data_IF_565082122433
#
_entry.id   IF_565082122433
#
_cell.length_a   1.000
_cell.length_b   1.000
_cell.length_c   1.000
_cell.angle_alpha   90.00
_cell.angle_beta   90.00
_cell.angle_gamma   90.00
#
_symmetry.space_group_name_H-M   'P 1'
#
loop_
_entity.id
_entity.type
_entity.pdbx_description
1 polymer ?
#
# COMPACT_ATOMS: atom_id res chain seq x y z
N UNK A 1 -32.60 13.13 -57.59
CA UNK A 1 -31.89 11.99 -56.90
C UNK A 1 -31.70 12.47 -55.20
N UNK A 2 -31.92 13.88 -54.92
CA UNK A 2 -31.35 14.51 -53.69
C UNK A 2 -32.79 14.69 -52.39
N UNK A 3 -34.15 14.90 -53.24
CA UNK A 3 -35.20 15.19 -52.36
C UNK A 3 -36.05 14.12 -51.85
N UNK A 4 -36.02 12.76 -52.99
CA UNK A 4 -36.55 11.37 -51.91
C UNK A 4 -35.92 10.99 -50.79
N UNK A 5 -34.88 10.75 -50.71
CA UNK A 5 -34.11 10.42 -49.69
C UNK A 5 -34.22 11.24 -48.27
N UNK A 6 -33.98 12.50 -48.64
CA UNK A 6 -34.59 13.34 -46.89
C UNK A 6 -35.96 13.02 -46.79
N UNK A 7 -37.00 12.74 -47.40
CA UNK A 7 -38.30 12.40 -47.13
C UNK A 7 -38.37 11.07 -46.41
N UNK A 8 -37.41 9.94 -47.08
CA UNK A 8 -37.14 8.91 -46.17
C UNK A 8 -37.17 9.01 -44.98
N UNK A 9 -35.74 9.21 -44.75
CA UNK A 9 -35.20 9.63 -43.31
C UNK A 9 -35.94 10.78 -42.04
N UNK A 10 -36.78 11.60 -42.74
CA UNK A 10 -37.40 12.47 -41.87
C UNK A 10 -39.01 11.29 -41.50
N UNK A 11 -39.35 10.61 -42.15
CA UNK A 11 -40.61 9.75 -42.49
C UNK A 11 -39.85 8.50 -41.01
N UNK A 12 -38.89 8.12 -40.87
CA UNK A 12 -38.51 7.08 -40.16
C UNK A 12 -38.00 7.53 -39.04
N UNK A 13 -37.41 8.91 -38.79
CA UNK A 13 -37.06 9.75 -37.88
C UNK A 13 -39.12 9.87 -37.05
N UNK A 14 -40.02 10.40 -37.55
CA UNK A 14 -41.48 10.77 -37.33
C UNK A 14 -41.63 8.97 -36.82
N UNK A 15 -41.61 7.70 -37.16
CA UNK A 15 -41.76 6.81 -36.53
C UNK A 15 -41.03 6.15 -35.63
N UNK A 16 -39.71 6.63 -35.20
CA UNK A 16 -39.15 6.51 -33.93
C UNK A 16 -39.58 7.25 -32.81
N UNK A 17 -40.20 8.37 -33.47
CA UNK A 17 -40.90 9.32 -31.81
C UNK A 17 -42.85 9.32 -31.60
N UNK A 18 -42.83 8.60 -32.40
CA UNK A 18 -44.33 7.87 -32.40
C UNK A 18 -44.55 6.42 -31.71
N UNK A 19 -43.53 5.74 -31.71
CA UNK A 19 -43.31 4.72 -31.09
C UNK A 19 -43.65 5.07 -29.08
N UNK A 20 -44.84 4.30 -28.40
CA UNK A 20 -45.24 4.52 -27.39
C UNK A 20 -43.96 3.53 -26.95
N UNK A 21 -42.90 4.04 -26.09
CA UNK A 21 -42.16 3.23 -25.02
C UNK A 21 -42.76 3.06 -23.52
N UNK A 22 -44.52 2.67 -24.01
CA UNK A 22 -45.02 1.70 -22.63
C UNK A 22 -44.88 0.28 -22.79
N UNK A 23 -43.94 0.42 -22.33
CA UNK A 23 -43.40 -1.40 -21.89
C UNK A 23 -44.04 -1.51 -21.00
N UNK A 24 -45.87 -1.88 -21.27
CA UNK A 24 -46.54 -2.56 -19.97
C UNK A 24 -46.16 -3.41 -19.08
N UNK A 25 -45.28 -2.92 -18.09
CA UNK A 25 -44.89 -4.15 -16.96
C UNK A 25 -46.19 -5.17 -16.57
N UNK A 26 -46.18 -6.25 -17.33
CA UNK A 26 -46.90 -7.19 -16.91
C UNK A 26 -47.24 -7.52 -15.38
N UNK A 27 -48.13 -6.81 -14.81
CA UNK A 27 -48.65 -7.06 -13.11
C UNK A 27 -48.31 -8.05 -12.68
N UNK A 28 -47.23 -8.08 -11.68
CA UNK A 28 -46.67 -9.32 -11.16
C UNK A 28 -47.90 -9.87 -10.33
N UNK A 29 -48.49 -10.93 -10.83
CA UNK A 29 -49.58 -11.01 -10.24
C UNK A 29 -48.88 -12.14 -9.09
N UNK A 30 -48.69 -11.64 -7.29
CA UNK A 30 -48.57 -12.06 -6.44
C UNK A 30 -49.49 -12.88 -5.54
N UNK A 31 -48.83 -14.42 -5.51
CA UNK A 31 -49.98 -15.30 -5.22
C UNK A 31 -49.76 -14.71 -3.31
N UNK A 32 -51.55 -15.40 -3.19
CA UNK A 32 -51.81 -15.13 -2.19
C UNK A 32 -51.55 -15.54 -0.81
N UNK A 33 -50.21 -16.84 -1.06
CA UNK A 33 -49.89 -17.33 0.31
C UNK A 33 -48.29 -16.14 0.41
N UNK A 34 -48.09 -15.67 -0.81
CA UNK A 34 -46.61 -14.57 -0.45
C UNK A 34 -47.36 -13.07 0.25
N UNK A 35 -48.71 -13.10 0.20
CA UNK A 35 -49.53 -11.54 0.94
C UNK A 35 -49.37 -11.86 1.93
N UNK A 36 -49.23 -12.76 2.66
CA UNK A 36 -48.99 -13.20 4.39
C UNK A 36 -47.20 -13.37 4.84
N UNK A 37 -46.83 -13.41 4.04
CA UNK A 37 -45.39 -14.26 4.94
C UNK A 37 -44.38 -13.19 5.23
N UNK A 38 -44.40 -12.54 6.75
CA UNK A 38 -42.78 -11.97 7.00
C UNK A 38 -42.03 -12.30 6.50
N UNK A 39 -40.90 -11.46 5.66
CA UNK A 39 -39.92 -11.67 5.33
C UNK A 39 -38.80 -11.41 5.76
N UNK A 40 -37.36 -12.03 6.68
CA UNK A 40 -36.40 -11.49 6.97
C UNK A 40 -35.31 -11.47 6.10
N UNK A 41 -34.82 -9.89 5.89
CA UNK A 41 -34.19 -9.56 4.71
C UNK A 41 -33.39 -8.73 5.38
N UNK A 42 -31.61 -8.68 4.19
CA UNK A 42 -31.18 -7.41 4.94
C UNK A 42 -31.43 -6.12 4.56
N UNK A 43 -31.40 -5.52 5.04
CA UNK A 43 -32.19 -3.73 4.62
C UNK A 43 -31.10 -2.92 4.59
N UNK A 44 -29.71 -3.14 5.53
CA UNK A 44 -28.62 -2.46 5.26
C UNK A 44 -27.41 -3.19 5.41
N UNK A 45 -26.18 -2.92 4.56
CA UNK A 45 -24.93 -3.82 4.81
C UNK A 45 -23.56 -2.91 4.69
N UNK A 46 -22.53 -3.20 5.64
CA UNK A 46 -21.79 -2.33 5.53
C UNK A 46 -20.75 -2.90 4.56
N UNK A 47 -19.91 -2.22 3.89
CA UNK A 47 -18.85 -2.88 2.99
C UNK A 47 -18.16 -3.64 3.89
N UNK A 48 -17.47 -4.88 2.52
CA UNK A 48 -16.45 -5.73 3.38
C UNK A 48 -15.54 -5.01 3.75
N UNK A 49 -14.60 -5.90 4.93
CA UNK A 49 -13.46 -4.97 5.67
C UNK A 49 -12.21 -5.09 5.10
N UNK A 50 -12.08 -6.15 4.37
CA UNK A 50 -10.81 -6.11 3.30
C UNK A 50 -11.55 -6.20 1.55
N UNK A 51 -10.68 -5.80 1.06
CA UNK A 51 -10.57 -5.75 -0.34
C UNK A 51 -10.69 -7.04 -1.38
N UNK A 52 -10.10 -7.90 -0.86
CA UNK A 52 -9.52 -9.09 -1.06
C UNK A 52 -9.63 -10.36 0.01
N UNK A 53 -9.49 -11.29 -0.08
CA UNK A 53 -9.66 -12.32 0.64
C UNK A 53 -10.76 -12.33 1.95
N UNK A 54 -10.82 -12.86 2.90
CA UNK A 54 -12.11 -13.21 3.78
C UNK A 54 -12.16 -12.05 4.39
N UNK A 55 -12.82 -11.29 4.76
CA UNK A 55 -13.03 -10.54 5.73
C UNK A 55 -14.68 -10.28 5.98
N UNK A 56 -15.15 -9.35 6.98
CA UNK A 56 -15.97 -9.36 7.47
C UNK A 56 -16.80 -8.19 7.62
N UNK A 57 -18.21 -8.43 7.19
CA UNK A 57 -19.14 -7.03 7.11
C UNK A 57 -20.18 -6.83 8.29
N UNK A 58 -21.38 -6.15 8.53
CA UNK A 58 -22.41 -5.99 9.29
C UNK A 58 -23.32 -6.03 8.54
N UNK A 59 -23.99 -6.82 8.82
CA UNK A 59 -25.83 -6.64 8.22
C UNK A 59 -26.73 -6.28 8.99
N UNK A 60 -27.94 -5.32 8.69
CA UNK A 60 -28.78 -4.98 9.83
C UNK A 60 -30.17 -5.97 8.95
N UNK A 61 -30.47 -6.71 9.71
CA UNK A 61 -31.60 -8.00 9.32
C UNK A 61 -32.99 -7.09 9.96
N UNK A 62 -33.89 -7.12 9.20
CA UNK A 62 -35.07 -6.88 9.67
C UNK A 62 -36.27 -7.82 9.26
N UNK A 63 -37.53 -7.97 9.73
CA UNK A 63 -38.19 -8.55 9.14
C UNK A 63 -39.07 -7.56 8.56
N UNK A 64 -39.88 -7.82 7.47
CA UNK A 64 -40.75 -6.70 6.08
C UNK A 64 -42.04 -7.70 6.49
N UNK A 65 -43.05 -6.62 6.62
CA UNK A 65 -44.41 -7.07 6.53
C UNK A 65 -44.93 -7.11 5.47
N UNK A 66 -46.21 -7.26 5.01
CA UNK A 66 -46.50 -7.20 3.69
C UNK A 66 -46.96 -5.92 3.03
N UNK A 67 -47.19 -4.71 4.25
CA UNK A 67 -47.30 -3.69 4.19
C UNK A 67 -45.84 -2.71 4.22
N UNK A 68 -44.89 -3.44 3.66
CA UNK A 68 -43.33 -2.81 4.05
C UNK A 68 -43.05 -2.06 5.10
N UNK A 69 -43.90 -2.46 6.01
CA UNK A 69 -43.28 -2.06 7.78
C UNK A 69 -41.83 -2.69 8.03
N UNK A 70 -40.80 -1.94 8.94
CA UNK A 70 -39.76 -2.88 9.26
C UNK A 70 -39.94 -2.90 10.99
N UNK A 71 -39.89 -4.59 11.54
CA UNK A 71 -40.15 -5.09 12.75
C UNK A 71 -38.79 -5.70 12.97
N UNK A 72 -38.17 -6.22 14.22
CA UNK A 72 -37.58 -6.97 14.49
C UNK A 72 -36.10 -7.16 14.03
N UNK A 73 -35.68 -5.76 13.58
CA UNK A 73 -34.29 -5.46 13.54
C UNK A 73 -32.82 -5.95 14.18
N UNK A 74 -32.26 -6.33 13.74
CA UNK A 74 -30.97 -7.13 14.28
C UNK A 74 -29.67 -7.01 13.59
N UNK A 75 -28.54 -6.63 14.43
CA UNK A 75 -27.53 -6.57 13.94
C UNK A 75 -26.53 -8.04 13.61
N UNK A 76 -26.15 -8.16 12.34
CA UNK A 76 -25.71 -9.64 12.50
C UNK A 76 -24.39 -9.71 11.41
N UNK A 77 -23.46 -10.02 12.09
CA UNK A 77 -21.86 -9.90 11.29
C UNK A 77 -21.82 -11.54 10.63
N UNK A 78 -21.39 -11.11 9.35
CA UNK A 78 -21.18 -12.35 8.71
C UNK A 78 -19.85 -11.71 7.65
N UNK A 79 -19.56 -13.38 7.42
CA UNK A 79 -18.46 -13.23 6.41
C UNK A 79 -18.52 -12.66 5.25
N UNK A 80 -17.58 -12.07 4.42
CA UNK A 80 -17.57 -11.50 3.27
C UNK A 80 -16.49 -12.20 1.86
N UNK A 81 -16.62 -11.97 1.27
CA UNK A 81 -15.22 -12.63 0.01
C UNK A 81 -15.66 -11.60 -1.44
N UNK A 82 -14.67 -10.55 -1.75
CA UNK A 82 -14.60 -9.70 -2.32
C UNK A 82 -14.19 -10.27 -3.63
N UNK A 83 -13.24 -10.40 -3.62
CA UNK A 83 -12.16 -11.51 -4.62
C UNK A 83 -11.16 -12.47 -3.76
N UNK A 84 -11.07 -13.33 -4.28
CA UNK A 84 -9.74 -14.10 -3.57
C UNK A 84 -9.04 -14.24 -3.61
N UNK A 85 -8.50 -13.55 -4.81
CA UNK A 85 -7.04 -13.10 -4.94
C UNK A 85 -6.96 -11.63 -4.77
N UNK A 86 -5.57 -11.94 -4.31
CA UNK A 86 -5.02 -10.61 -3.65
C UNK A 86 -4.12 -9.38 -4.31
N UNK A 87 -3.55 -10.56 -5.16
CA UNK A 87 -2.65 -9.83 -5.91
C UNK A 87 -1.07 -9.81 -5.69
N UNK A 88 0.21 -8.95 -6.08
CA UNK A 88 1.02 -9.02 -5.79
C UNK A 88 2.10 -8.05 -4.78
N UNK A 89 2.04 -8.33 -3.70
CA UNK A 89 3.09 -7.74 -2.89
C UNK A 89 4.61 -7.66 -2.72
N UNK A 90 5.27 -5.98 -2.88
CA UNK A 90 6.97 -6.82 -2.98
C UNK A 90 7.61 -6.09 -2.06
N UNK A 91 8.42 -6.81 -1.81
CA UNK A 91 9.21 -6.13 -0.61
C UNK A 91 10.75 -6.59 -0.69
N UNK A 92 11.55 -5.12 -0.26
CA UNK A 92 13.12 -5.42 -0.46
C UNK A 92 13.81 -5.15 1.11
N UNK A 93 14.33 -6.49 1.38
CA UNK A 93 14.81 -7.00 2.36
C UNK A 93 16.25 -7.01 2.25
N UNK A 94 17.12 -6.22 3.32
CA UNK A 94 18.70 -6.48 3.44
C UNK A 94 18.95 -8.14 3.62
N UNK A 95 20.28 -8.21 3.40
CA UNK A 95 20.69 -9.83 3.59
C UNK A 95 21.41 -9.92 5.02
N UNK A 96 21.02 -11.10 5.70
CA UNK A 96 21.19 -11.71 6.52
C UNK A 96 20.39 -10.44 8.03
N UNK A 97 19.63 -9.72 7.69
CA UNK A 97 18.05 -9.38 8.56
C UNK A 97 16.99 -10.29 8.81
N UNK A 98 16.38 -10.58 9.94
CA UNK A 98 15.33 -11.54 10.23
C UNK A 98 13.96 -10.82 9.04
N UNK A 99 13.32 -10.98 8.63
CA UNK A 99 12.46 -11.29 7.85
C UNK A 99 10.94 -11.70 7.86
N UNK A 100 10.10 -11.50 7.89
CA UNK A 100 8.53 -12.59 8.01
C UNK A 100 7.26 -11.96 7.11
N UNK A 101 6.97 -13.32 6.32
CA UNK A 101 5.25 -12.84 5.91
C UNK A 101 4.91 -13.60 6.08
N UNK A 102 3.40 -13.22 6.65
CA UNK A 102 1.91 -13.43 6.64
C UNK A 102 1.04 -13.72 5.52
N UNK A 103 0.40 -14.98 5.26
CA UNK A 103 -0.48 -15.30 4.89
C UNK A 103 -1.71 -14.83 5.02
N UNK A 104 -1.96 -14.22 6.30
CA UNK A 104 -3.16 -13.53 7.30
C UNK A 104 -2.66 -12.23 7.34
N UNK A 105 -3.83 -10.99 7.05
CA UNK A 105 -3.27 -9.55 7.85
C UNK A 105 -4.16 -9.69 8.92
N UNK A 106 -3.34 -8.40 10.00
CA UNK A 106 -3.94 -8.53 11.50
C UNK A 106 -4.99 -8.35 11.22
N UNK A 107 -5.90 -7.95 10.44
CA UNK A 107 -7.35 -7.64 10.99
C UNK A 107 -8.16 -8.71 10.81
N UNK A 108 -7.59 -9.64 10.85
CA UNK A 108 -8.32 -11.18 10.98
C UNK A 108 -8.52 -11.66 12.23
N UNK A 109 -8.61 -10.73 13.23
CA UNK A 109 -8.42 -11.19 14.25
C UNK A 109 -9.88 -11.53 15.02
N UNK A 110 -10.90 -12.27 14.34
CA UNK A 110 -12.15 -13.35 14.35
C UNK A 110 -12.41 -14.55 13.81
N UNK A 111 -11.07 -14.65 13.21
CA UNK A 111 -10.36 -15.86 12.41
C UNK A 111 -10.13 -16.94 13.09
N UNK A 112 -10.73 -18.23 13.49
CA UNK A 112 -10.87 -19.69 13.98
C UNK A 112 -9.59 -19.95 13.44
N UNK A 113 -8.36 -20.02 13.73
CA UNK A 113 -6.60 -20.30 13.04
C UNK A 113 -7.14 -21.83 12.65
N UNK A 114 -7.97 -22.80 13.71
CA UNK A 114 -8.07 -23.78 13.15
C UNK A 114 -9.39 -24.43 11.97
N UNK A 115 -9.86 -23.66 11.43
CA UNK A 115 -10.95 -23.70 9.83
C UNK A 115 -10.08 -23.56 8.55
N UNK A 116 -8.62 -22.90 9.20
CA UNK A 116 -7.87 -22.61 7.91
C UNK A 116 -6.67 -23.80 7.65
N UNK A 117 -6.12 -24.17 6.38
CA UNK A 117 -5.23 -24.64 5.85
C UNK A 117 -4.42 -23.62 4.49
N UNK A 118 -3.03 -23.62 4.92
CA UNK A 118 -1.95 -22.70 4.22
C UNK A 118 -0.91 -23.63 3.30
N UNK A 119 -1.29 -23.38 2.42
CA UNK A 119 -0.48 -23.67 1.27
C UNK A 119 0.03 -22.75 0.09
N UNK A 120 2.08 -23.21 0.93
CA UNK A 120 2.95 -22.50 0.09
C UNK A 120 3.78 -22.79 -1.53
N UNK A 121 3.84 -21.84 -1.72
CA UNK A 121 4.72 -22.27 -3.22
C UNK A 121 5.75 -20.81 -3.48
N UNK A 122 7.07 -21.45 -4.06
CA UNK A 122 7.70 -20.55 -4.79
C UNK A 122 8.24 -20.74 -5.79
N UNK A 123 8.00 -19.16 -6.35
CA UNK A 123 8.96 -19.36 -7.68
C UNK A 123 10.49 -18.57 -7.46
N UNK A 124 11.25 -19.31 -6.81
CA UNK A 124 12.82 -18.61 -6.78
C UNK A 124 13.49 -18.20 -7.80
N UNK A 125 14.14 -17.00 -6.85
CA UNK A 125 14.25 -15.93 -8.24
C UNK A 125 13.65 -15.22 -9.11
N UNK A 126 12.53 -14.83 -8.91
CA UNK A 126 11.78 -14.77 -9.64
C UNK A 126 10.26 -14.33 -9.31
N UNK A 127 10.47 -12.87 -9.65
CA UNK A 127 9.16 -11.89 -9.39
C UNK A 127 7.88 -11.99 -10.45
N UNK A 128 7.03 -13.15 -9.98
CA UNK A 128 5.97 -13.76 -11.23
C UNK A 128 4.58 -14.09 -10.16
N UNK A 129 3.62 -13.61 -10.91
CA UNK A 129 1.84 -14.39 -10.51
C UNK A 129 1.43 -15.67 -11.65
N UNK A 130 2.82 -15.65 -12.75
CA UNK A 130 2.44 -16.96 -13.35
C UNK A 130 2.53 -18.19 -12.29
N UNK A 131 1.41 -19.03 -12.19
CA UNK A 131 0.93 -19.91 -10.92
C UNK A 131 1.92 -21.72 -11.80
N UNK A 132 2.23 -21.54 -13.20
CA UNK A 132 3.09 -22.57 -14.05
C UNK A 132 4.61 -22.49 -13.41
N UNK A 133 5.54 -21.76 -12.65
CA UNK A 133 6.62 -21.21 -12.21
C UNK A 133 6.91 -21.79 -11.14
N UNK A 134 5.34 -21.89 -10.42
CA UNK A 134 5.97 -22.69 -8.72
C UNK A 134 6.06 -23.54 -8.21
N UNK A 135 7.16 -23.68 -7.50
CA UNK A 135 7.34 -25.32 -6.91
C UNK A 135 6.71 -25.22 -5.53
N UNK A 136 6.05 -26.38 -4.89
CA UNK A 136 5.60 -26.29 -3.33
C UNK A 136 6.33 -25.94 -2.57
N UNK A 137 6.70 -25.35 -1.62
CA UNK A 137 6.99 -24.61 -0.42
C UNK A 137 6.42 -25.31 0.77
N UNK A 138 7.57 -25.84 1.77
CA UNK A 138 7.48 -27.09 3.15
C UNK A 138 7.69 -25.85 4.21
N UNK A 139 5.53 -25.63 4.40
CA UNK A 139 5.66 -24.24 5.11
C UNK A 139 4.03 -24.83 6.09
N UNK A 140 3.87 -25.63 7.14
CA UNK A 140 2.54 -25.86 7.20
C UNK A 140 1.63 -24.75 7.76
N UNK A 141 2.63 -23.44 8.31
CA UNK A 141 2.14 -22.18 9.39
C UNK A 141 1.72 -21.43 8.35
N UNK A 142 0.89 -20.38 8.92
CA UNK A 142 0.18 -19.26 8.24
C UNK A 142 1.24 -18.00 8.02
N UNK A 143 2.96 -18.33 8.35
CA UNK A 143 3.67 -17.38 8.49
C UNK A 143 4.86 -18.04 8.19
N UNK A 144 5.86 -17.50 6.82
CA UNK A 144 7.27 -17.57 6.94
C UNK A 144 8.03 -17.26 7.28
N UNK A 145 8.99 -17.67 8.14
CA UNK A 145 10.20 -16.89 8.57
C UNK A 145 11.62 -17.06 8.30
N UNK A 146 12.02 -15.78 7.97
CA UNK A 146 13.46 -15.65 7.02
C UNK A 146 14.19 -15.18 7.99
N UNK A 147 14.96 -16.19 8.61
CA UNK A 147 16.01 -15.80 9.83
C UNK A 147 17.24 -16.72 9.53
N UNK A 148 18.80 -16.28 9.18
CA UNK A 148 18.40 -15.04 8.48
C UNK A 148 18.12 -14.82 7.08
N UNK A 149 17.73 -14.00 6.55
CA UNK A 149 17.22 -14.00 5.20
C UNK A 149 18.53 -13.77 4.49
N UNK A 150 18.81 -14.65 3.12
CA UNK A 150 19.66 -14.69 1.78
C UNK A 150 19.47 -14.65 0.97
N UNK A 151 20.31 -14.49 0.04
CA UNK A 151 20.06 -14.04 -1.51
C UNK A 151 19.26 -15.09 -2.35
N UNK A 152 19.26 -16.60 -2.05
CA UNK A 152 18.92 -17.90 -2.21
C UNK A 152 17.32 -17.36 -1.70
N UNK A 153 17.01 -16.49 -0.85
CA UNK A 153 15.76 -16.56 -0.58
C UNK A 153 14.73 -15.52 -1.45
N UNK A 154 14.93 -14.63 -2.24
CA UNK A 154 14.80 -14.18 -3.37
C UNK A 154 13.77 -14.71 -4.00
N UNK A 155 12.89 -14.46 -4.30
CA UNK A 155 11.74 -15.02 -5.35
C UNK A 155 10.33 -14.59 -5.05
N UNK A 156 9.00 -15.12 -5.52
CA UNK A 156 7.66 -15.18 -5.54
C UNK A 156 7.18 -16.11 -4.36
N UNK A 157 7.01 -16.25 -3.17
CA UNK A 157 6.10 -16.65 -2.47
C UNK A 157 4.92 -16.47 -2.44
N UNK A 158 3.78 -17.96 -2.92
CA UNK A 158 2.48 -17.75 -3.17
C UNK A 158 2.05 -18.38 -1.73
N UNK A 159 1.08 -17.92 -1.33
CA UNK A 159 -0.04 -18.36 -0.04
C UNK A 159 -1.56 -18.88 -0.75
N UNK A 160 -1.92 -19.76 -0.38
CA UNK A 160 -3.12 -19.96 -0.74
C UNK A 160 -4.10 -20.46 0.70
N UNK A 161 -4.63 -19.85 0.99
CA UNK A 161 -5.51 -19.86 2.81
C UNK A 161 -7.01 -20.54 1.54
N UNK A 162 -7.16 -22.05 2.35
CA UNK A 162 -8.14 -23.08 2.42
C UNK A 162 -8.77 -22.89 3.72
N UNK A 163 -10.48 -23.24 3.56
CA UNK A 163 -11.32 -23.99 4.51
C UNK A 163 -11.00 -25.49 4.59
N UNK A 164 -10.90 -25.87 5.86
CA UNK A 164 -10.61 -27.15 6.35
C UNK A 164 -11.40 -27.98 6.08
N UNK A 165 -13.14 -27.56 6.11
CA UNK A 165 -14.26 -27.88 5.78
C UNK A 165 -14.40 -28.55 4.37
N UNK A 166 -13.92 -27.81 3.72
CA UNK A 166 -14.68 -27.91 2.14
C UNK A 166 -13.68 -27.62 1.07
N UNK A 167 -11.98 -27.34 1.57
CA UNK A 167 -10.86 -27.39 0.70
C UNK A 167 -10.99 -25.86 -0.39
N UNK A 168 -12.12 -25.12 0.07
CA UNK A 168 -12.20 -23.88 -0.98
C UNK A 168 -11.31 -23.38 -0.32
N UNK A 169 -10.26 -22.92 -1.87
CA UNK A 169 -9.56 -21.40 -1.87
C UNK A 169 -10.65 -20.12 -1.38
N UNK A 170 -10.04 -19.47 -0.22
CA UNK A 170 -10.80 -18.23 -0.07
C UNK A 170 -9.42 -16.95 0.13
N UNK A 171 -8.48 -17.32 0.13
CA UNK A 171 -7.17 -16.36 -0.54
C UNK A 171 -6.35 -16.54 -0.94
N UNK A 172 -5.54 -16.14 -2.07
CA UNK A 172 -4.37 -16.27 -2.58
C UNK A 172 -3.70 -14.81 -2.69
N UNK A 173 -2.40 -15.11 -2.14
CA UNK A 173 -1.56 -13.85 -2.13
C UNK A 173 -0.02 -13.98 -2.78
N UNK A 174 0.58 -13.12 -3.24
CA UNK A 174 1.72 -13.26 -3.74
C UNK A 174 2.79 -12.04 -3.35
N UNK A 175 3.90 -12.78 -2.41
CA UNK A 175 4.84 -11.44 -1.62
C UNK A 175 6.35 -12.13 -2.84
N UNK A 176 6.41 -10.62 -3.58
CA UNK A 176 7.68 -10.61 -4.23
C UNK A 176 8.99 -10.02 -3.66
N UNK A 177 9.84 -10.90 -3.25
CA UNK A 177 10.89 -10.57 -2.45
C UNK A 177 12.10 -10.57 -2.66
N UNK A 178 12.86 -9.26 -2.86
CA UNK A 178 14.14 -8.93 -3.30
C UNK A 178 15.12 -8.87 -2.23
N UNK A 179 16.13 -9.28 -2.19
CA UNK A 179 16.66 -9.35 -1.02
C UNK A 179 18.22 -8.59 -1.90
N UNK A 180 19.20 -7.93 -0.87
CA UNK A 180 19.80 -7.64 -1.42
C UNK A 180 20.83 -7.28 -0.12
N UNK A 181 22.22 -7.64 -0.65
CA UNK A 181 22.94 -7.51 0.18
C UNK A 181 23.22 -5.70 0.98
N UNK A 182 24.11 -5.64 2.13
CA UNK A 182 24.24 -4.29 2.92
C UNK A 182 25.39 -3.71 2.12
N UNK A 183 26.46 -4.41 1.20
CA UNK A 183 27.30 -3.31 0.69
C UNK A 183 26.63 -2.90 -0.80
N UNK A 184 25.39 -3.10 -1.30
CA UNK A 184 24.87 -3.18 -2.57
C UNK A 184 23.89 -1.98 -1.97
N UNK A 185 24.07 -0.94 -2.23
CA UNK A 185 23.19 0.77 -2.13
C UNK A 185 22.22 0.41 -1.33
N UNK A 186 22.00 1.47 -0.41
CA UNK A 186 21.14 1.78 0.50
C UNK A 186 19.71 2.45 -0.16
N UNK A 187 18.86 1.50 -0.77
CA UNK A 187 17.19 1.72 -0.99
C UNK A 187 16.61 2.07 -0.75
N UNK A 188 16.66 3.19 0.54
CA UNK A 188 15.54 4.01 1.28
C UNK A 188 15.51 4.72 1.00
N UNK A 189 14.33 4.96 0.12
CA UNK A 189 13.55 5.97 -0.64
C UNK A 189 13.70 7.04 -0.17
N UNK A 190 12.96 7.11 1.54
CA UNK A 190 12.57 8.37 2.25
C UNK A 190 14.23 8.73 2.46
N UNK A 191 15.44 8.17 2.85
CA UNK A 191 16.78 8.76 2.60
C UNK A 191 17.01 9.66 1.59
N UNK A 192 16.50 9.58 0.19
CA UNK A 192 16.78 9.58 -1.09
C UNK A 192 15.87 10.93 -1.65
N UNK A 193 14.93 10.79 -0.76
CA UNK A 193 13.83 12.22 -0.69
C UNK A 193 14.78 13.59 -0.43
N UNK A 194 14.15 14.13 -1.58
CA UNK A 194 14.58 15.68 -1.11
C UNK A 194 14.14 16.48 -0.22
N UNK A 195 14.47 17.64 0.57
CA UNK A 195 13.92 18.33 1.78
C UNK A 195 12.74 18.45 1.17
N UNK A 196 12.50 19.01 0.41
CA UNK A 196 10.78 19.36 -0.68
C UNK A 196 10.16 18.40 -0.60
N UNK A 197 10.23 17.20 -0.68
CA UNK A 197 9.56 16.07 -1.13
C UNK A 197 9.26 15.24 0.48
N UNK A 198 10.14 15.34 1.21
CA UNK A 198 9.74 14.89 2.69
C UNK A 198 8.94 15.99 3.11
N UNK A 199 8.94 17.36 2.96
CA UNK A 199 7.60 18.31 3.38
C UNK A 199 6.59 17.69 2.94
N UNK A 200 6.26 17.47 1.49
CA UNK A 200 5.11 17.60 0.74
C UNK A 200 4.26 15.93 1.45
N UNK A 201 4.98 14.79 2.47
CA UNK A 201 4.95 13.42 2.56
C UNK A 201 4.34 13.90 3.87
N UNK A 202 4.76 14.69 4.88
CA UNK A 202 4.73 15.05 5.96
C UNK A 202 3.38 15.79 6.22
N UNK A 203 2.75 16.88 5.37
CA UNK A 203 2.26 17.65 5.23
C UNK A 203 0.45 16.72 4.93
N UNK A 204 0.73 15.77 3.53
CA UNK A 204 -0.28 14.97 3.79
C UNK A 204 -0.63 13.53 4.53
N UNK A 205 0.30 13.60 5.68
CA UNK A 205 0.08 12.70 6.87
C UNK A 205 -0.42 13.88 8.38
N UNK A 206 -0.67 14.99 7.66
CA UNK A 206 -1.36 16.24 8.76
C UNK A 206 -0.17 16.32 10.29
N UNK A 207 1.02 15.97 10.02
CA UNK A 207 1.81 15.51 11.10
C UNK A 207 2.82 16.82 11.44
N UNK A 208 2.34 18.30 11.56
CA UNK A 208 2.94 19.55 11.89
C UNK A 208 4.11 19.82 13.06
N UNK A 209 4.02 19.04 14.01
CA UNK A 209 5.16 18.96 15.27
C UNK A 209 6.46 18.26 14.39
N UNK A 210 6.55 17.40 13.77
CA UNK A 210 7.75 17.06 13.30
C UNK A 210 8.52 17.98 12.31
N UNK A 211 7.85 18.62 10.99
CA UNK A 211 8.65 19.35 10.44
C UNK A 211 9.60 20.61 11.24
N UNK A 212 8.78 21.39 12.54
CA UNK A 212 9.83 22.30 12.99
C UNK A 212 10.90 21.83 13.78
N UNK A 213 10.81 20.48 13.82
CA UNK A 213 12.01 19.55 14.46
C UNK A 213 13.25 19.22 13.51
N UNK A 214 13.02 19.06 12.07
CA UNK A 214 13.49 18.76 10.96
C UNK A 214 14.29 20.22 10.78
N UNK A 215 13.98 20.93 10.45
CA UNK A 215 14.16 21.95 9.92
C UNK A 215 15.46 23.16 10.98
N UNK A 216 14.75 22.74 12.23
CA UNK A 216 15.58 22.96 13.40
C UNK A 216 17.21 21.82 13.92
N UNK A 217 16.99 20.78 13.36
CA UNK A 217 18.27 19.79 13.10
C UNK A 217 18.98 19.85 12.04
N UNK A 218 18.48 20.56 10.78
CA UNK A 218 19.07 20.52 9.62
C UNK A 218 19.81 22.10 9.76
N UNK A 219 19.24 23.03 10.27
CA UNK A 219 19.47 24.22 9.92
C UNK A 219 21.20 24.01 11.24
N UNK A 220 20.75 24.01 12.49
CA UNK A 220 21.75 23.80 13.55
C UNK A 220 23.36 22.42 12.68
N UNK A 221 23.05 21.77 11.84
CA UNK A 221 24.41 20.78 11.06
C UNK A 221 24.79 21.57 10.06
N UNK A 222 24.07 22.85 9.27
CA UNK A 222 24.61 23.65 8.72
C UNK A 222 25.30 24.34 9.27
N UNK A 223 24.92 25.01 10.53
CA UNK A 223 26.04 26.04 11.41
C UNK A 223 27.05 25.02 12.24
N UNK A 224 27.00 23.99 12.29
CA UNK A 224 27.85 23.37 12.81
C UNK A 224 29.14 23.05 11.56
N UNK A 225 28.74 22.57 10.53
CA UNK A 225 30.20 22.47 9.12
C UNK A 225 30.43 23.56 9.26
N UNK A 226 29.58 24.87 9.50
CA UNK A 226 30.44 26.40 8.99
C UNK A 226 31.32 27.00 9.96
N UNK A 227 30.86 26.38 11.44
CA UNK A 227 31.58 26.82 12.48
C UNK A 227 33.39 26.16 12.69
N UNK A 228 33.13 24.85 11.95
CA UNK A 228 34.26 24.03 12.25
C UNK A 228 35.61 24.23 10.90
N UNK A 229 34.62 25.06 9.83
CA UNK A 229 35.82 25.44 8.68
C UNK A 229 36.52 26.70 8.95
N UNK A 230 36.26 27.54 9.35
CA UNK A 230 36.68 28.59 9.75
C UNK A 230 36.92 29.56 11.20
N UNK A 231 38.23 28.88 11.59
CA UNK A 231 39.20 30.52 11.77
C UNK A 231 40.99 29.16 12.06
N UNK A 232 40.96 29.51 10.75
CA UNK A 232 42.91 29.03 10.70
C UNK A 232 43.45 30.05 9.06
N UNK A 233 42.75 31.60 9.22
CA UNK A 233 43.44 32.37 7.97
C UNK A 233 43.97 33.26 9.15
N UNK A 234 43.18 33.52 10.31
CA UNK A 234 43.57 34.39 11.11
C UNK A 234 45.37 34.30 11.91
N UNK A 235 45.89 33.38 11.67
CA UNK A 235 46.57 33.58 13.29
C UNK A 235 48.12 33.04 12.81
N UNK A 236 48.01 32.49 11.20
CA UNK A 236 49.11 32.54 10.18
C UNK A 236 49.44 33.31 9.75
N UNK A 237 49.28 34.91 9.28
CA UNK A 237 49.70 35.83 8.87
C UNK A 237 50.33 36.52 9.38
N UNK A 238 50.12 36.47 10.90
CA UNK A 238 50.71 37.36 11.78
C UNK A 238 52.52 37.36 12.30
N UNK A 239 52.73 35.56 12.18
CA UNK A 239 53.85 35.02 12.24
C UNK A 239 54.88 35.37 11.49
N UNK A 240 54.38 34.90 10.17
CA UNK A 240 54.70 35.52 9.14
C UNK A 240 55.25 37.10 8.66
N UNK A 241 54.36 37.63 9.19
CA UNK A 241 54.42 39.01 8.79
C UNK A 241 55.66 39.69 9.93
N UNK A 242 55.72 39.22 11.26
CA UNK A 242 56.91 39.81 12.09
C UNK A 242 58.05 39.16 11.65
N UNK A 243 58.26 37.85 11.28
CA UNK A 243 59.50 36.90 11.04
C UNK A 243 60.05 37.71 9.59
N UNK A 244 59.25 38.13 8.53
CA UNK A 244 59.82 38.92 7.34
C UNK A 244 60.80 40.42 8.52
N UNK A 245 59.66 40.94 8.78
CA UNK A 245 60.22 42.63 9.62
C UNK A 245 61.48 42.60 10.34
N UNK A 246 61.55 41.41 11.23
CA UNK A 246 62.42 41.12 12.05
C UNK A 246 63.87 40.98 11.25
N UNK A 247 63.74 40.23 9.97
CA UNK A 247 64.69 39.85 9.23
C UNK A 247 65.05 41.19 8.14
N UNK A 248 64.15 42.06 8.00
CA UNK A 248 64.32 43.04 7.18
C UNK A 248 65.35 44.74 8.05
N UNK A 249 64.42 44.35 9.62
CA UNK A 249 65.34 44.79 10.39
C UNK A 249 66.57 44.85 10.67
N UNK A 250 67.13 42.90 10.87
CA UNK A 250 68.22 42.99 10.93
C UNK A 250 69.49 42.97 9.46
N UNK A 251 68.74 43.18 8.57
CA UNK A 251 69.85 43.39 7.45
C UNK A 251 69.93 44.98 7.16
N UNK A 252 68.59 46.29 7.49
CA UNK A 252 69.18 47.08 7.81
C UNK A 252 70.17 47.75 8.73
N UNK A 253 69.65 46.99 9.94
CA UNK A 253 71.18 47.08 11.02
C UNK A 253 72.63 46.80 10.48
N UNK A 254 72.73 45.61 9.80
CA UNK A 254 74.11 45.36 9.51
C UNK A 254 74.75 46.16 8.54
N UNK A 255 73.87 46.53 7.74
CA UNK A 255 74.03 47.46 6.45
C UNK A 255 74.33 49.41 7.47
N UNK A 256 74.12 49.49 8.18
CA UNK A 256 74.11 50.44 9.10
C UNK A 256 74.96 50.47 9.69
N UNK A 257 75.70 49.47 10.27
CA UNK A 257 77.62 49.21 10.82
C UNK A 257 78.18 48.85 9.99
N UNK A 258 78.12 48.87 8.70
CA UNK A 258 79.47 48.94 7.57
C UNK A 258 79.63 50.18 7.29
#
# INVERSE_FOLDING_TARGET
MKTLENSLILGILACAFYLPLIVSYKKVTIPAELKSVVAKVSVNTTSCSVTCGLGVKVEEMCEITPAGERRNCTLRRSDCLTSWICGLLHFTVPADKPFEISCLSSDATGVDSQAYAYTWRLAQGLITTNDALFKPFKNPDSVIKLSPTRESDAGTYRCDVQMTKTFKVIKRIYFGIRVIRNDLVDLDFQKSLTLEQKIVENEEEGNKQNITHIEMRQQQSFWQSKLLNEPLIGVGSGVIGGVLVSIALYFLRKIWRS
#
